data_IF_635319429758
#
_entry.id   IF_635319429758
#
_cell.length_a   1.000
_cell.length_b   1.000
_cell.length_c   1.000
_cell.angle_alpha   90.00
_cell.angle_beta   90.00
_cell.angle_gamma   90.00
#
_symmetry.space_group_name_H-M   'P 1'
#
loop_
_entity.id
_entity.type
_entity.pdbx_description
1 polymer ?
#
# COMPACT_ATOMS: atom_id res chain seq x y z
N UNK A 1 -2.16 5.49 29.37
CA UNK A 1 -0.95 5.83 29.26
C UNK A 1 -0.36 6.94 30.12
N UNK A 2 0.25 6.77 31.06
CA UNK A 2 0.22 7.52 31.99
C UNK A 2 1.74 8.40 32.48
N UNK A 3 2.61 7.76 31.63
CA UNK A 3 4.25 8.19 32.13
C UNK A 3 4.45 9.73 31.58
N UNK A 4 5.55 9.51 32.11
CA UNK A 4 6.15 11.60 31.66
C UNK A 4 6.38 11.26 30.21
N UNK A 5 5.84 12.58 29.66
CA UNK A 5 6.23 12.62 28.24
C UNK A 5 7.64 12.73 27.94
N UNK A 6 8.49 12.07 27.12
CA UNK A 6 9.67 12.10 26.04
C UNK A 6 10.22 13.05 25.70
N UNK A 7 11.13 13.95 25.82
CA UNK A 7 11.57 15.02 24.48
C UNK A 7 11.90 13.49 22.91
N UNK A 8 11.28 14.23 22.58
CA UNK A 8 11.67 13.61 20.82
C UNK A 8 13.11 13.67 20.37
N UNK A 9 13.48 14.63 20.56
CA UNK A 9 15.39 14.70 20.71
C UNK A 9 15.87 13.62 21.46
N UNK A 10 15.25 13.22 22.21
CA UNK A 10 16.51 12.39 23.61
C UNK A 10 17.14 11.11 23.06
N UNK A 11 17.92 10.96 23.90
CA UNK A 11 18.49 9.07 23.55
C UNK A 11 17.92 8.54 23.41
N UNK A 12 16.55 8.36 24.40
CA UNK A 12 15.79 7.22 25.11
C UNK A 12 14.66 7.49 24.35
N UNK A 13 14.05 8.26 23.39
CA UNK A 13 13.42 8.73 22.12
C UNK A 13 13.48 7.88 20.82
N UNK A 14 14.34 8.17 20.45
CA UNK A 14 15.39 7.64 19.36
C UNK A 14 15.48 6.06 19.84
N UNK A 15 15.91 5.25 20.87
CA UNK A 15 16.55 4.24 21.22
C UNK A 15 14.50 3.41 20.93
N UNK A 16 13.83 4.71 21.79
CA UNK A 16 12.20 3.60 21.08
C UNK A 16 11.55 3.70 19.98
N UNK A 17 12.03 4.45 19.02
CA UNK A 17 11.98 4.55 17.46
C UNK A 17 12.32 3.52 17.14
N UNK A 18 13.81 3.30 17.06
CA UNK A 18 14.37 2.32 16.57
C UNK A 18 14.00 0.61 17.27
N UNK A 19 13.83 0.42 18.17
CA UNK A 19 12.61 -0.61 18.40
C UNK A 19 11.79 -0.69 18.18
N UNK A 20 10.49 0.05 17.55
CA UNK A 20 9.40 0.12 17.24
C UNK A 20 9.58 -0.33 15.40
N UNK A 21 10.90 0.95 14.80
CA UNK A 21 10.91 0.08 13.54
C UNK A 21 11.36 -1.50 13.06
N UNK A 22 12.38 -1.82 14.18
CA UNK A 22 12.91 -3.05 13.99
C UNK A 22 11.64 -4.37 14.28
N UNK A 23 11.13 -4.01 15.14
CA UNK A 23 10.01 -4.62 15.14
C UNK A 23 8.89 -4.95 14.58
N UNK A 24 8.49 -3.71 13.71
CA UNK A 24 7.64 -3.39 12.45
C UNK A 24 8.57 -4.17 11.57
N UNK A 25 9.96 -4.35 11.01
CA UNK A 25 10.17 -5.03 10.13
C UNK A 25 9.96 -6.47 10.21
N UNK A 26 10.39 -6.87 11.36
CA UNK A 26 10.37 -8.49 11.38
C UNK A 26 8.68 -8.81 11.14
N UNK A 27 7.95 -8.12 11.89
CA UNK A 27 6.34 -8.32 11.56
C UNK A 27 5.69 -8.48 9.88
N UNK A 28 6.79 -7.29 9.46
CA UNK A 28 6.23 -7.12 7.55
C UNK A 28 6.90 -7.43 6.56
N UNK A 29 8.38 -8.59 7.62
CA UNK A 29 9.21 -9.18 6.83
C UNK A 29 9.73 -8.22 5.61
N UNK A 30 10.13 -7.66 6.11
CA UNK A 30 11.12 -6.28 5.65
C UNK A 30 12.12 -5.96 6.07
N UNK A 31 13.25 -5.60 4.93
CA UNK A 31 14.63 -4.90 5.49
C UNK A 31 14.38 -3.18 5.07
N UNK A 32 13.45 -2.88 4.72
CA UNK A 32 13.16 -1.38 4.18
C UNK A 32 13.26 -0.12 5.02
N UNK A 33 12.96 0.52 4.57
CA UNK A 33 12.39 1.90 5.89
C UNK A 33 11.42 1.97 6.44
N UNK A 34 11.19 1.82 8.12
CA UNK A 34 9.68 1.87 8.52
C UNK A 34 9.15 3.32 8.72
N UNK A 35 8.81 4.31 7.79
CA UNK A 35 8.28 5.78 8.57
C UNK A 35 6.95 5.55 9.36
N UNK A 36 7.21 6.15 10.65
CA UNK A 36 6.25 6.33 11.57
C UNK A 36 5.54 7.59 10.91
N UNK A 37 4.49 7.46 11.26
CA UNK A 37 3.40 8.75 11.16
C UNK A 37 2.27 8.74 12.24
N UNK A 38 1.61 9.93 12.74
CA UNK A 38 0.28 10.24 13.63
C UNK A 38 -0.60 10.34 12.30
N UNK A 39 -0.80 10.36 11.02
CA UNK A 39 -1.97 10.04 10.23
C UNK A 39 -2.92 8.77 10.35
N UNK A 40 -3.69 9.06 9.40
CA UNK A 40 -4.69 7.36 9.47
C UNK A 40 -4.23 7.16 8.28
N UNK A 41 -4.65 5.86 7.85
CA UNK A 41 -4.15 4.96 7.04
C UNK A 41 -4.81 6.01 5.45
N UNK A 42 -5.58 6.79 5.10
CA UNK A 42 -6.09 7.74 4.61
C UNK A 42 -4.83 8.75 4.51
N UNK A 43 -4.58 9.47 4.79
CA UNK A 43 -2.69 10.24 5.02
C UNK A 43 -2.35 9.54 4.32
N UNK A 44 -1.42 8.53 4.79
CA UNK A 44 -0.74 7.61 4.31
C UNK A 44 -0.94 7.21 2.54
N UNK A 45 -1.91 6.74 2.26
CA UNK A 45 -2.66 6.36 0.89
C UNK A 45 -2.35 7.89 0.51
N UNK A 46 -2.60 8.78 0.67
CA UNK A 46 -2.52 10.15 0.21
C UNK A 46 -1.13 10.48 -0.44
N UNK A 47 -0.35 9.87 0.89
CA UNK A 47 1.59 10.51 0.71
C UNK A 47 1.95 9.79 -0.42
N UNK A 48 1.44 8.25 -0.27
CA UNK A 48 1.74 6.62 -1.24
C UNK A 48 1.94 7.59 -2.65
N UNK A 49 0.10 8.02 -3.17
CA UNK A 49 0.00 8.20 -4.23
C UNK A 49 0.52 9.38 -4.88
N UNK A 50 0.86 10.26 -3.88
CA UNK A 50 0.71 11.68 -4.94
C UNK A 50 2.45 11.54 -4.95
N UNK A 51 3.41 10.74 -4.13
CA UNK A 51 4.47 10.91 -3.94
C UNK A 51 5.21 9.65 -5.24
N UNK A 52 4.29 8.88 -5.37
CA UNK A 52 4.54 7.77 -6.08
C UNK A 52 4.64 7.29 -7.98
N UNK A 53 3.25 8.97 -7.97
CA UNK A 53 2.88 9.08 -9.13
C UNK A 53 3.57 9.94 -9.95
N UNK A 54 4.53 9.92 -10.88
CA UNK A 54 4.96 10.81 -11.95
C UNK A 54 3.57 11.33 -13.50
N UNK A 55 3.23 10.07 -13.99
CA UNK A 55 2.75 9.75 -15.04
C UNK A 55 0.94 9.60 -14.42
N UNK A 56 0.58 8.02 -14.73
CA UNK A 56 -0.41 8.06 -13.91
C UNK A 56 -0.79 6.91 -13.37
N UNK A 57 -1.82 6.30 -12.19
CA UNK A 57 -1.84 5.53 -11.59
C UNK A 57 -3.32 4.67 -11.92
N UNK A 58 -2.51 3.54 -11.68
CA UNK A 58 -4.11 2.43 -12.06
C UNK A 58 -4.19 1.90 -10.67
N UNK A 59 -6.00 2.43 -10.35
CA UNK A 59 -6.15 2.17 -9.03
C UNK A 59 -7.15 0.73 -9.48
N UNK A 60 -6.95 -0.15 -8.41
CA UNK A 60 -7.76 -1.43 -8.92
C UNK A 60 -8.34 -1.38 -7.08
N UNK A 61 -10.04 -1.50 -7.27
CA UNK A 61 -10.93 -1.74 -6.81
C UNK A 61 -12.00 -2.67 -6.28
N UNK A 62 -11.78 -3.07 -5.43
CA UNK A 62 -13.20 -4.72 -4.75
C UNK A 62 -13.98 -4.26 -3.88
N UNK A 63 -13.61 -2.70 -3.50
CA UNK A 63 -14.86 -2.01 -2.59
C UNK A 63 -14.42 -0.66 -2.19
N UNK A 64 -14.66 -0.14 -1.25
CA UNK A 64 -14.92 1.06 -0.46
C UNK A 64 -13.62 1.21 -0.47
N UNK A 65 -12.46 0.78 0.16
CA UNK A 65 -10.71 1.17 0.22
C UNK A 65 -10.15 1.41 -1.02
N UNK A 66 -10.57 0.58 -1.79
CA UNK A 66 -10.35 0.81 -3.29
C UNK A 66 -10.80 1.62 -4.10
N UNK A 67 -11.84 2.46 -3.49
CA UNK A 67 -13.05 3.32 -4.22
C UNK A 67 -11.89 4.82 -3.83
N UNK A 68 -11.65 4.54 -2.33
CA UNK A 68 -11.14 5.57 -1.60
C UNK A 68 -9.75 5.72 -2.37
N UNK A 69 -8.72 5.05 -2.38
CA UNK A 69 -7.65 5.43 -3.31
C UNK A 69 -7.86 6.40 -4.20
N UNK A 70 -8.72 5.95 -5.52
CA UNK A 70 -9.67 6.66 -6.56
C UNK A 70 -9.86 7.93 -6.14
N UNK A 71 -10.43 8.10 -4.92
CA UNK A 71 -10.83 9.66 -4.56
C UNK A 71 -10.00 10.48 -4.14
N UNK A 72 -9.03 10.08 -3.55
CA UNK A 72 -7.58 10.78 -2.87
C UNK A 72 -6.86 11.01 -3.91
N UNK A 73 -6.51 10.17 -5.19
CA UNK A 73 -5.65 10.59 -5.88
C UNK A 73 -6.46 11.62 -6.77
N UNK A 74 -7.54 11.55 -7.28
CA UNK A 74 -8.63 12.65 -8.00
C UNK A 74 -8.64 13.87 -7.57
N UNK A 75 -8.96 13.59 -6.02
CA UNK A 75 -8.90 14.35 -5.12
C UNK A 75 -7.24 15.80 -4.90
N UNK A 76 -6.39 14.60 -5.15
CA UNK A 76 -5.04 15.79 -5.26
C UNK A 76 -5.12 16.24 -6.02
N UNK A 77 -5.44 15.98 -7.58
CA UNK A 77 -4.78 16.16 -9.01
C UNK A 77 -4.37 15.03 -9.10
N UNK A 78 -3.89 13.66 -8.83
CA UNK A 78 -3.24 12.84 -8.93
C UNK A 78 -3.87 12.10 -10.57
N UNK A 79 -3.47 12.20 -11.55
CA UNK A 79 -4.10 11.16 -13.23
C UNK A 79 -3.98 10.34 -12.56
N UNK A 80 -5.54 9.58 -12.65
CA UNK A 80 -5.53 7.84 -12.40
C UNK A 80 -6.85 7.29 -12.89
N UNK A 81 -6.75 6.06 -13.12
CA UNK A 81 -7.87 4.99 -13.81
C UNK A 81 -8.15 4.30 -12.65
N UNK A 82 -9.57 3.95 -12.53
CA UNK A 82 -10.06 2.94 -11.54
C UNK A 82 -10.40 1.47 -12.09
N UNK A 83 -9.93 1.00 -11.88
CA UNK A 83 -10.44 -0.67 -12.70
C UNK A 83 -10.76 -1.33 -11.29
N UNK A 84 -12.54 -1.75 -11.76
CA UNK A 84 -13.50 -2.26 -10.55
C UNK A 84 -13.33 -3.59 -10.73
N UNK A 85 -13.53 -4.60 -9.61
CA UNK A 85 -14.06 -5.87 -9.67
C UNK A 85 -15.13 -6.22 -9.73
N UNK A 86 -16.28 -7.32 -10.49
CA UNK A 86 -17.24 -7.39 -9.95
C UNK A 86 -17.50 -7.82 -8.40
N UNK A 87 -19.16 -7.04 -7.77
CA UNK A 87 -19.02 -7.74 -6.50
C UNK A 87 -18.71 -8.74 -5.94
N UNK A 88 -17.75 -8.72 -5.00
CA UNK A 88 -17.36 -9.99 -4.27
C UNK A 88 -16.45 -10.82 -5.15
N UNK A 89 -15.90 -10.42 -5.75
CA UNK A 89 -14.81 -10.78 -6.84
C UNK A 89 -13.49 -9.92 -6.09
N UNK A 90 -12.52 -10.62 -6.32
CA UNK A 90 -10.85 -10.10 -5.93
C UNK A 90 -10.43 -9.31 -7.68
N UNK A 91 -9.15 -8.21 -7.44
CA UNK A 91 -8.72 -8.53 -8.19
C UNK A 91 -8.01 -9.25 -8.88
N UNK A 92 -7.77 -9.80 -10.17
CA UNK A 92 -7.21 -10.75 -11.01
C UNK A 92 -5.93 -10.13 -11.50
N UNK A 93 -4.96 -11.28 -11.52
CA UNK A 93 -3.83 -11.17 -12.26
C UNK A 93 -3.71 -10.23 -13.63
N UNK A 94 -4.90 -10.83 -14.34
CA UNK A 94 -5.51 -10.66 -16.11
C UNK A 94 -5.48 -9.15 -15.79
N UNK A 95 -6.33 -9.16 -14.97
CA UNK A 95 -6.66 -7.63 -14.50
C UNK A 95 -5.64 -6.30 -14.67
N UNK A 96 -4.57 -7.12 -13.90
CA UNK A 96 -3.49 -5.95 -13.44
C UNK A 96 -2.39 -6.06 -14.51
N UNK A 97 -2.20 -6.53 -15.45
CA UNK A 97 -1.51 -7.41 -16.98
C UNK A 97 -2.24 -6.57 -17.69
N UNK A 98 -3.46 -6.74 -18.27
CA UNK A 98 -4.05 -6.03 -19.12
C UNK A 98 -4.04 -4.29 -19.13
N UNK A 99 -4.14 -4.06 -17.84
CA UNK A 99 -4.05 -2.72 -17.27
C UNK A 99 -2.74 -1.92 -18.13
N UNK A 100 -1.22 -2.77 -17.31
CA UNK A 100 -0.07 -2.23 -17.19
C UNK A 100 0.47 -2.61 -18.70
N UNK A 101 -0.14 -3.31 -18.90
CA UNK A 101 0.54 -3.82 -20.68
C UNK A 101 0.61 -2.47 -22.05
N UNK A 102 -0.37 -1.78 -21.10
CA UNK A 102 -0.99 -0.49 -22.11
C UNK A 102 0.01 0.58 -22.03
N UNK A 103 1.30 0.66 -21.21
CA UNK A 103 2.22 1.34 -20.35
C UNK A 103 1.88 2.90 -20.30
N UNK A 104 0.61 3.22 -19.88
CA UNK A 104 -0.01 4.21 -19.21
C UNK A 104 0.57 4.64 -18.03
N UNK A 105 0.67 3.52 -16.99
CA UNK A 105 0.85 3.60 -16.01
C UNK A 105 2.26 3.38 -15.07
N UNK A 106 2.39 4.27 -14.27
CA UNK A 106 3.90 4.09 -13.57
C UNK A 106 3.27 3.93 -12.10
N UNK A 107 2.37 3.71 -11.66
CA UNK A 107 1.78 3.65 -10.30
C UNK A 107 0.92 2.03 -10.29
N UNK A 108 0.75 1.26 -9.52
CA UNK A 108 -0.29 1.00 -9.26
C UNK A 108 -0.90 0.71 -7.82
N UNK A 109 -2.52 0.62 -7.49
CA UNK A 109 -2.54 1.20 -6.19
C UNK A 109 -3.77 -0.24 -5.64
N UNK A 110 -3.05 -1.07 -4.50
CA UNK A 110 -4.19 -2.26 -4.51
C UNK A 110 -4.46 -2.47 -2.97
N UNK A 111 -5.54 -2.17 -2.48
CA UNK A 111 -5.95 -2.84 -1.29
C UNK A 111 -5.75 -4.32 -0.65
N UNK A 112 -4.82 -4.81 0.16
CA UNK A 112 -4.39 -6.26 0.38
C UNK A 112 -6.09 -6.91 0.51
N UNK A 113 -6.51 -6.65 1.87
CA UNK A 113 -8.07 -6.81 2.54
C UNK A 113 -9.08 -6.30 2.41
N UNK A 114 -9.77 -5.94 1.59
CA UNK A 114 -10.82 -4.55 1.81
C UNK A 114 -11.65 -5.05 2.86
N UNK A 115 -11.74 -4.51 3.78
CA UNK A 115 -12.96 -4.44 4.79
C UNK A 115 -14.23 -4.52 4.70
N UNK A 116 -14.90 -3.69 3.57
CA UNK A 116 -16.01 -3.15 3.31
C UNK A 116 -16.06 -4.25 2.90
N UNK A 117 -15.94 -5.71 1.87
CA UNK A 117 -16.80 -6.86 1.26
C UNK A 117 -15.90 -7.93 2.06
N UNK A 118 -14.44 -8.32 2.60
CA UNK A 118 -13.85 -9.44 3.39
C UNK A 118 -13.16 -10.18 2.06
N UNK A 119 -13.10 -9.28 1.15
CA UNK A 119 -12.14 -10.20 -0.01
C UNK A 119 -10.78 -9.66 0.02
N UNK A 120 -9.85 -10.32 -0.03
CA UNK A 120 -8.61 -10.62 0.19
C UNK A 120 -8.13 -10.71 -1.66
N UNK A 121 -7.22 -9.91 -1.82
CA UNK A 121 -6.95 -10.07 -3.05
C UNK A 121 -5.71 -10.91 -3.17
N UNK A 122 -5.31 -11.46 -4.03
CA UNK A 122 -4.21 -12.87 -4.72
C UNK A 122 -2.93 -11.75 -4.59
N UNK A 123 -2.47 -10.82 -3.84
CA UNK A 123 -1.15 -10.41 -3.67
C UNK A 123 -0.06 -11.29 -4.28
N UNK A 124 0.39 -12.71 -4.31
CA UNK A 124 1.39 -13.38 -4.60
C UNK A 124 1.29 -13.32 -5.85
N UNK A 125 0.46 -13.42 -6.96
CA UNK A 125 -0.01 -14.11 -7.96
C UNK A 125 0.31 -12.68 -8.92
N UNK A 126 -0.59 -11.52 -8.47
CA UNK A 126 -0.23 -9.97 -8.54
C UNK A 126 1.23 -9.89 -8.69
N UNK A 127 2.01 -10.17 -7.74
CA UNK A 127 3.18 -9.74 -7.91
C UNK A 127 4.23 -10.51 -8.79
N UNK A 128 3.83 -11.74 -9.77
CA UNK A 128 4.15 -12.46 -10.47
C UNK A 128 4.07 -11.55 -11.69
N UNK A 129 3.12 -10.71 -12.02
CA UNK A 129 2.79 -10.37 -13.07
C UNK A 129 3.60 -9.02 -12.77
N UNK A 130 3.66 -8.26 -12.11
CA UNK A 130 4.37 -7.24 -11.55
C UNK A 130 5.65 -7.41 -11.78
N UNK A 131 6.58 -8.62 -11.74
CA UNK A 131 7.98 -8.82 -12.25
C UNK A 131 8.15 -8.79 -14.09
N UNK A 132 6.64 -8.47 -14.92
CA UNK A 132 6.74 -7.75 -15.94
C UNK A 132 7.05 -6.36 -16.01
N UNK A 133 6.98 -5.24 -14.96
CA UNK A 133 6.65 -3.97 -15.48
C UNK A 133 7.16 -3.40 -14.22
N UNK A 134 9.08 -3.87 -14.18
CA UNK A 134 9.92 -3.55 -12.64
C UNK A 134 9.89 -1.96 -12.77
N UNK A 135 9.11 -0.71 -13.59
CA UNK A 135 9.67 0.56 -13.64
C UNK A 135 8.06 0.87 -12.81
N UNK A 136 6.93 0.18 -12.46
CA UNK A 136 5.77 0.66 -12.24
C UNK A 136 6.06 0.02 -10.64
N UNK A 137 5.57 1.21 -9.23
CA UNK A 137 5.67 1.13 -8.47
C UNK A 137 4.51 0.56 -7.90
N UNK A 138 4.95 -0.25 -6.93
CA UNK A 138 3.32 -0.61 -6.30
C UNK A 138 2.89 -0.23 -4.93
N UNK A 139 2.30 0.65 -4.57
CA UNK A 139 1.58 1.23 -3.15
C UNK A 139 0.41 0.00 -3.03
N UNK A 140 0.37 -0.93 -2.23
CA UNK A 140 -0.25 -1.33 -1.23
C UNK A 140 -1.06 -1.11 0.29
N UNK A 141 -2.26 -1.12 0.35
CA UNK A 141 -3.18 -0.88 1.49
C UNK A 141 -3.54 -2.19 2.20
N UNK A 142 -2.43 -2.41 3.44
CA UNK A 142 -2.33 -2.79 4.22
C UNK A 142 -3.35 -3.10 5.64
N UNK A 143 -3.60 -1.89 5.79
CA UNK A 143 -4.13 -1.80 7.07
C UNK A 143 -5.16 -2.49 7.91
N UNK A 144 -6.10 -3.19 7.46
CA UNK A 144 -7.41 -4.38 7.69
C UNK A 144 -6.50 -5.37 7.70
N UNK A 145 -5.02 -5.72 6.89
CA UNK A 145 -4.44 -7.29 7.06
C UNK A 145 -3.17 -8.02 7.70
N UNK A 146 -2.53 -6.11 8.23
CA UNK A 146 -0.94 -6.33 8.31
C UNK A 146 -0.98 -6.82 9.94
N UNK A 147 -0.13 -8.04 9.87
CA UNK A 147 -0.35 -8.86 11.05
C UNK A 147 -0.81 -9.48 11.66
N UNK A 148 -2.38 -9.26 10.84
CA UNK A 148 -3.02 -10.57 11.01
C UNK A 148 -3.16 -11.64 9.53
N UNK A 149 -2.66 -10.75 8.27
CA UNK A 149 -2.40 -11.89 7.70
C UNK A 149 -0.72 -12.51 7.61
N UNK A 150 -0.02 -13.37 7.07
CA UNK A 150 1.56 -12.62 7.08
C UNK A 150 1.57 -12.07 5.20
N UNK A 151 2.50 -11.21 5.09
CA UNK A 151 2.44 -10.33 4.13
C UNK A 151 4.35 -10.62 3.82
N UNK A 152 5.04 -11.08 2.90
CA UNK A 152 5.99 -11.19 2.89
C UNK A 152 6.63 -9.90 2.03
N UNK A 153 6.48 -8.53 2.41
CA UNK A 153 7.05 -7.28 1.98
C UNK A 153 7.48 -7.63 0.65
N UNK A 154 8.81 -7.82 0.96
CA UNK A 154 10.14 -7.37 0.37
C UNK A 154 9.84 -8.70 -1.13
N UNK A 155 9.77 -9.81 -0.73
CA UNK A 155 9.64 -10.83 -1.76
C UNK A 155 8.32 -10.76 -2.03
N UNK A 156 7.20 -10.07 -2.34
CA UNK A 156 6.27 -9.52 -2.81
C UNK A 156 6.92 -8.51 -4.02
N UNK A 157 7.51 -7.58 -3.65
CA UNK A 157 7.93 -6.72 -4.42
C UNK A 157 7.16 -5.17 -3.87
N UNK A 158 6.32 -5.39 -2.88
CA UNK A 158 6.03 -3.91 -2.25
C UNK A 158 6.69 -2.69 -2.41
N UNK A 159 6.47 -1.33 -3.07
CA UNK A 159 7.31 -0.58 -3.02
C UNK A 159 7.06 0.26 -1.64
N UNK A 160 5.56 0.15 -1.34
CA UNK A 160 5.12 1.42 -0.26
C UNK A 160 3.94 0.43 0.20
N UNK A 161 4.33 0.13 1.61
CA UNK A 161 3.33 -0.40 2.04
C UNK A 161 2.36 0.30 3.01
N UNK A 162 1.11 0.42 3.38
CA UNK A 162 0.32 1.36 4.36
C UNK A 162 -0.20 0.37 5.23
#
# INVERSE_FOLDING_TARGET
>A
MSGPMMGHRSKAASALQRRISNNLRRILLTEQEILLSTSSGTGLMEGAVRSCTAKRAAIFSVGAFGDKWYKIATGNGVPSDIFKSELGQPTTPEMVDAALSTGKYDTICITHNETSTGIQNPVEEIAEVLKKYPDVVWCMDAVSSAAGSRIETDKLGVDVLV
#
